data_IF_359019140321
#
_entry.id   IF_359019140321
#
_cell.length_a   1.000
_cell.length_b   1.000
_cell.length_c   1.000
_cell.angle_alpha   90.00
_cell.angle_beta   90.00
_cell.angle_gamma   90.00
#
_symmetry.space_group_name_H-M   'P 1'
#
loop_
_entity.id
_entity.type
_entity.pdbx_description
1 polymer ?
#
# COMPACT_ATOMS: atom_id res chain seq x y z
N UNK A 1 36.53 -18.89 -6.74
CA UNK A 1 35.91 -18.14 -5.64
C UNK A 1 34.91 -16.81 -5.90
N UNK A 2 33.76 -17.57 -5.82
CA UNK A 2 31.96 -16.64 -6.38
C UNK A 2 32.27 -15.62 -4.84
N UNK A 3 32.43 -14.60 -5.16
CA UNK A 3 31.52 -12.83 -5.12
C UNK A 3 30.09 -13.06 -5.68
N UNK A 4 29.24 -12.93 -4.75
CA UNK A 4 27.89 -13.25 -4.47
C UNK A 4 27.42 -11.78 -5.50
N UNK A 5 26.80 -11.83 -6.00
CA UNK A 5 26.37 -10.59 -6.94
C UNK A 5 24.47 -10.46 -6.12
N UNK A 6 24.80 -9.69 -5.37
CA UNK A 6 23.80 -8.99 -4.42
C UNK A 6 23.36 -7.79 -5.13
N UNK A 7 22.37 -7.73 -5.82
CA UNK A 7 21.31 -6.81 -6.47
C UNK A 7 20.78 -5.36 -5.99
N UNK A 8 20.95 -5.40 -4.37
CA UNK A 8 21.06 -4.79 -3.79
C UNK A 8 21.01 -2.81 -3.91
N UNK A 9 22.36 -3.08 -4.44
CA UNK A 9 22.93 -1.64 -4.13
C UNK A 9 24.26 -1.15 -5.37
N UNK A 10 22.91 -1.26 -6.48
CA UNK A 10 23.17 -0.37 -7.97
C UNK A 10 22.20 0.70 -7.56
N UNK A 11 22.32 2.13 -7.52
CA UNK A 11 22.42 3.40 -7.42
C UNK A 11 21.16 4.22 -8.23
N UNK A 12 20.47 4.81 -7.76
CA UNK A 12 19.39 6.06 -8.14
C UNK A 12 19.63 7.02 -7.65
N UNK A 13 19.99 7.66 -7.06
CA UNK A 13 20.06 8.85 -6.39
C UNK A 13 18.60 9.78 -6.80
N UNK A 14 17.03 9.22 -5.91
CA UNK A 14 16.36 9.67 -6.17
C UNK A 14 15.84 11.15 -5.23
N UNK A 15 16.38 11.92 -6.35
CA UNK A 15 15.84 13.37 -6.00
C UNK A 15 14.97 13.60 -7.26
N UNK A 16 14.15 12.78 -7.82
CA UNK A 16 13.02 13.02 -8.36
C UNK A 16 11.67 13.93 -7.59
N UNK A 17 11.69 15.11 -7.77
CA UNK A 17 10.96 15.93 -7.31
C UNK A 17 9.77 16.14 -8.14
N UNK A 18 8.76 15.03 -8.12
CA UNK A 18 7.64 15.47 -9.27
C UNK A 18 6.46 16.27 -8.51
N UNK A 19 5.68 17.05 -9.48
CA UNK A 19 5.02 17.97 -8.94
C UNK A 19 3.59 16.84 -8.69
N UNK A 20 3.09 17.15 -7.90
CA UNK A 20 1.76 16.91 -8.01
C UNK A 20 0.70 16.73 -8.86
N UNK A 21 0.04 17.40 -9.90
CA UNK A 21 0.36 17.11 -11.35
C UNK A 21 0.28 15.78 -12.17
N UNK A 22 1.48 15.95 -11.86
CA UNK A 22 2.88 14.59 -12.23
C UNK A 22 2.31 13.53 -11.83
N UNK A 23 2.21 13.32 -10.42
CA UNK A 23 1.80 11.70 -9.43
C UNK A 23 0.38 11.82 -10.26
N UNK A 24 -0.61 12.75 -10.31
CA UNK A 24 -1.95 12.68 -10.33
C UNK A 24 -2.00 11.62 -11.70
N UNK A 25 -1.02 12.37 -13.14
CA UNK A 25 -1.08 11.91 -14.37
C UNK A 25 -0.56 9.87 -14.09
N UNK A 26 0.59 9.85 -13.14
CA UNK A 26 0.69 8.44 -12.94
C UNK A 26 -0.39 7.35 -12.97
N UNK A 27 -1.23 8.27 -11.71
CA UNK A 27 -2.52 6.89 -10.70
C UNK A 27 -3.24 7.05 -12.30
N UNK A 28 -3.64 8.13 -12.72
CA UNK A 28 -4.68 8.35 -14.06
C UNK A 28 -3.75 7.07 -15.55
N UNK A 29 -2.58 7.24 -15.48
CA UNK A 29 -1.63 6.67 -16.64
C UNK A 29 -1.39 4.76 -16.00
N UNK A 30 -1.97 4.44 -15.29
CA UNK A 30 -1.69 3.45 -15.01
C UNK A 30 0.27 2.61 -14.64
N UNK A 31 0.62 3.89 -14.11
CA UNK A 31 2.59 3.85 -13.91
C UNK A 31 2.30 3.31 -12.85
N UNK A 32 1.57 3.54 -12.06
CA UNK A 32 1.32 2.62 -10.02
C UNK A 32 1.03 0.98 -10.33
N UNK A 33 2.18 0.48 -9.61
CA UNK A 33 1.68 -1.33 -9.17
C UNK A 33 1.64 -1.64 -7.72
N UNK A 34 1.61 -2.65 -7.55
CA UNK A 34 2.24 -3.36 -6.11
C UNK A 34 3.13 -4.32 -6.07
N UNK A 35 3.81 -3.83 -5.17
CA UNK A 35 4.70 -5.43 -5.23
C UNK A 35 4.25 -6.10 -3.75
N UNK A 36 5.05 -7.32 -2.98
CA UNK A 36 4.38 -7.84 -2.46
C UNK A 36 5.86 -8.78 -1.49
N UNK A 37 6.02 -7.92 -0.05
CA UNK A 37 7.13 -8.36 0.62
C UNK A 37 6.67 -9.52 1.53
N UNK A 38 7.31 -10.66 1.36
CA UNK A 38 7.29 -11.58 2.80
C UNK A 38 7.34 -11.50 4.23
N UNK A 39 6.17 -11.42 4.97
CA UNK A 39 6.55 -11.28 6.29
C UNK A 39 6.32 -12.57 7.16
N UNK A 40 7.83 -12.97 7.41
CA UNK A 40 8.51 -14.05 7.96
C UNK A 40 8.08 -13.80 9.51
N UNK A 41 7.79 -14.99 10.03
CA UNK A 41 7.98 -15.87 11.39
C UNK A 41 9.10 -16.20 11.61
N UNK A 42 10.04 -14.96 11.90
CA UNK A 42 11.80 -15.56 12.46
C UNK A 42 12.06 -16.85 13.06
N UNK A 43 11.34 -17.12 13.58
CA UNK A 43 11.05 -18.60 14.69
C UNK A 43 11.07 -19.92 13.96
N UNK A 44 9.86 -19.88 13.12
CA UNK A 44 9.57 -20.80 11.96
C UNK A 44 10.29 -20.78 10.73
N UNK A 45 10.71 -20.02 10.42
CA UNK A 45 11.39 -19.48 8.75
C UNK A 45 10.34 -19.66 7.80
N UNK A 46 8.63 -19.86 8.68
CA UNK A 46 7.51 -19.56 7.51
C UNK A 46 6.64 -18.46 7.41
N UNK A 47 6.49 -18.41 5.62
CA UNK A 47 5.49 -16.72 5.45
C UNK A 47 4.42 -16.79 6.57
N UNK A 48 4.53 -15.45 7.14
CA UNK A 48 3.04 -15.40 7.82
C UNK A 48 2.01 -14.56 6.92
N UNK A 49 2.78 -13.57 5.86
CA UNK A 49 1.90 -13.09 5.36
C UNK A 49 2.68 -12.42 4.56
N UNK A 50 2.03 -11.34 3.89
CA UNK A 50 2.85 -10.13 2.38
C UNK A 50 2.20 -9.12 2.95
N UNK A 51 3.22 -8.13 2.84
CA UNK A 51 3.17 -6.72 2.92
C UNK A 51 2.85 -5.84 1.12
N UNK A 52 1.75 -5.55 0.71
CA UNK A 52 1.31 -4.53 0.08
C UNK A 52 2.37 -3.44 -0.29
N UNK A 53 3.20 -3.12 -1.02
CA UNK A 53 3.99 -2.18 -0.77
C UNK A 53 3.86 -1.27 -2.32
N UNK A 54 3.44 0.05 -2.46
CA UNK A 54 3.36 0.70 -3.34
C UNK A 54 4.61 1.20 -4.38
N UNK A 55 4.59 0.85 -5.86
CA UNK A 55 5.75 1.55 -6.44
C UNK A 55 4.84 1.74 -7.78
N UNK A 56 5.87 2.68 -8.45
CA UNK A 56 5.58 3.88 -9.30
C UNK A 56 6.80 2.97 -10.18
N UNK A 57 5.92 2.86 -11.15
CA UNK A 57 6.93 2.43 -12.67
C UNK A 57 7.21 3.63 -13.93
N UNK A 58 7.98 4.44 -13.27
CA UNK A 58 8.33 5.65 -13.74
C UNK A 58 8.38 5.29 -15.53
N UNK A 59 8.24 6.16 -16.53
CA UNK A 59 8.84 5.67 -17.78
C UNK A 59 10.04 5.83 -18.14
N UNK A 60 10.57 7.65 -17.52
CA UNK A 60 12.13 7.85 -17.92
C UNK A 60 12.94 7.24 -16.61
N UNK A 61 12.50 6.80 -15.35
CA UNK A 61 13.60 6.90 -14.31
C UNK A 61 13.41 5.64 -13.84
N UNK A 62 12.19 4.39 -14.13
CA UNK A 62 12.37 2.92 -13.55
C UNK A 62 11.45 2.98 -12.53
N UNK A 63 11.51 2.09 -12.27
CA UNK A 63 10.51 2.03 -10.54
C UNK A 63 11.22 2.80 -9.20
N UNK A 64 10.37 3.85 -8.72
CA UNK A 64 10.84 4.90 -7.89
C UNK A 64 9.79 4.55 -6.56
N UNK A 65 10.52 4.35 -5.52
CA UNK A 65 10.02 4.08 -4.26
C UNK A 65 9.15 4.84 -3.90
N UNK A 66 8.33 4.92 -2.71
CA UNK A 66 6.64 5.49 -2.31
C UNK A 66 7.27 6.78 -1.90
N UNK A 67 8.70 6.64 -0.58
CA UNK A 67 9.30 7.69 -0.41
C UNK A 67 9.88 8.54 -1.23
N UNK A 68 9.83 8.68 -1.76
CA UNK A 68 10.67 9.99 -2.84
C UNK A 68 8.93 10.90 -3.72
N UNK A 69 8.23 10.33 -3.57
CA UNK A 69 6.84 11.39 -4.14
C UNK A 69 5.68 11.27 -2.94
N UNK A 70 5.31 10.17 -2.10
CA UNK A 70 4.44 10.35 -1.21
C UNK A 70 4.50 11.64 -0.59
N UNK A 71 6.14 12.38 -0.15
CA UNK A 71 5.89 13.27 1.00
C UNK A 71 5.33 14.55 0.36
N UNK A 72 5.03 14.30 -1.30
CA UNK A 72 4.51 15.66 -1.51
C UNK A 72 3.71 15.79 -1.98
N UNK A 73 2.32 15.23 -1.69
CA UNK A 73 1.23 14.71 -1.70
C UNK A 73 0.13 14.25 -0.41
N UNK A 74 1.26 14.33 0.57
CA UNK A 74 0.32 13.95 1.88
C UNK A 74 -0.67 14.80 2.51
N UNK A 75 -0.42 16.01 2.49
CA UNK A 75 -2.04 16.98 2.01
C UNK A 75 -2.51 17.45 1.41
N UNK A 76 -2.59 16.44 0.69
CA UNK A 76 -3.64 17.11 -0.77
C UNK A 76 -4.62 15.43 -0.81
N UNK A 77 -5.89 15.86 -1.10
CA UNK A 77 -7.03 14.86 -1.85
C UNK A 77 -5.68 13.71 -2.65
N UNK A 78 -5.11 13.77 -2.81
CA UNK A 78 -4.34 12.82 -4.16
C UNK A 78 -4.14 11.60 -2.64
N UNK A 79 -3.67 11.90 -2.06
CA UNK A 79 -3.31 10.42 -1.19
C UNK A 79 -4.13 9.73 -0.92
N UNK A 80 -5.71 10.27 -0.81
CA UNK A 80 -6.28 9.53 -0.21
C UNK A 80 -7.01 8.44 -2.12
N UNK A 81 -6.86 9.13 -2.80
CA UNK A 81 -7.18 8.59 -4.44
C UNK A 81 -6.31 7.17 -4.49
N UNK A 82 -5.06 7.69 -3.95
CA UNK A 82 -3.63 6.93 -4.34
C UNK A 82 -4.05 5.17 -3.30
N UNK A 83 -4.64 6.24 -1.99
CA UNK A 83 -5.11 5.27 -0.93
C UNK A 83 -6.29 3.75 -1.53
N UNK A 84 -7.03 4.48 -2.23
CA UNK A 84 -8.33 3.94 -2.88
C UNK A 84 -8.04 2.53 -3.67
N UNK A 85 -6.75 3.41 -4.58
CA UNK A 85 -6.46 2.17 -5.41
C UNK A 85 -5.18 1.32 -5.10
N UNK A 86 -4.57 1.31 -4.16
CA UNK A 86 -3.91 0.71 -3.55
C UNK A 86 -4.40 -0.51 -3.07
N UNK A 87 -5.90 0.30 -2.35
CA UNK A 87 -6.82 -0.68 -1.42
C UNK A 87 -7.41 -1.92 -2.22
N UNK A 88 -7.86 -1.39 -3.56
CA UNK A 88 -9.11 -1.81 -4.86
C UNK A 88 -8.00 -2.93 -5.08
N UNK A 89 -6.55 -2.89 -5.39
CA UNK A 89 -5.36 -3.79 -6.33
C UNK A 89 -5.66 -4.50 -5.33
N UNK A 90 -4.80 -4.21 -3.98
CA UNK A 90 -4.46 -5.17 -3.14
C UNK A 90 -5.84 -6.82 -2.88
N UNK A 91 -7.23 -5.97 -2.70
CA UNK A 91 -8.51 -6.87 -2.66
C UNK A 91 -8.42 -7.44 -3.75
N UNK A 92 -8.14 -7.05 -5.35
CA UNK A 92 -8.07 -8.12 -6.34
C UNK A 92 -6.95 -8.86 -6.28
N UNK A 93 -6.23 -8.55 -5.87
CA UNK A 93 -4.24 -9.78 -5.86
C UNK A 93 -5.03 -10.77 -4.68
N UNK A 94 -6.06 -10.46 -3.38
CA UNK A 94 -6.05 -11.40 -2.49
C UNK A 94 -6.89 -12.42 -3.08
N UNK A 95 -8.02 -11.63 -3.60
CA UNK A 95 -9.30 -12.66 -4.73
C UNK A 95 -8.51 -13.65 -5.76
N UNK A 96 -7.54 -13.16 -6.29
CA UNK A 96 -6.64 -13.78 -7.15
C UNK A 96 -5.89 -15.38 -6.68
N UNK A 97 -5.27 -14.80 -5.48
CA UNK A 97 -5.01 -15.61 -4.88
C UNK A 97 -5.84 -16.53 -3.70
N UNK A 98 -7.10 -16.15 -3.38
CA UNK A 98 -7.97 -17.26 -2.63
C UNK A 98 -8.70 -18.10 -4.05
N UNK A 99 -8.43 -17.62 -4.96
CA UNK A 99 -8.84 -18.53 -6.43
C UNK A 99 -7.78 -19.71 -6.62
N UNK A 100 -7.22 -19.75 -6.82
CA UNK A 100 -5.55 -20.04 -6.58
C UNK A 100 -5.35 -21.17 -5.38
N UNK A 101 -6.29 -20.79 -4.30
CA UNK A 101 -5.85 -22.22 -3.07
C UNK A 101 -5.24 -21.57 -2.19
N UNK A 102 -4.48 -20.37 -2.26
CA UNK A 102 -3.71 -19.42 -1.31
C UNK A 102 -4.46 -18.67 -0.40
N UNK A 103 -4.45 -18.78 0.60
CA UNK A 103 -5.22 -17.99 2.00
C UNK A 103 -4.07 -17.51 2.59
N UNK A 104 -3.48 -16.46 2.22
CA UNK A 104 -1.97 -15.71 2.66
C UNK A 104 -2.91 -14.61 3.18
N UNK A 105 -2.73 -13.46 4.50
CA UNK A 105 -2.76 -12.37 4.36
C UNK A 105 -1.99 -11.40 4.62
N UNK A 106 -2.73 -10.51 3.83
CA UNK A 106 -2.08 -8.85 2.94
C UNK A 106 -1.92 -7.81 3.86
N UNK A 107 -1.04 -7.23 4.28
CA UNK A 107 -0.93 -5.80 5.04
C UNK A 107 -0.97 -5.09 3.67
N UNK A 108 -2.05 -3.83 4.21
CA UNK A 108 -2.22 -2.93 3.08
C UNK A 108 -2.35 -1.48 3.96
N UNK A 109 -1.20 -0.61 3.41
CA UNK A 109 -0.69 0.64 3.90
C UNK A 109 -1.22 1.94 3.66
N UNK A 110 -2.09 2.10 4.32
CA UNK A 110 -2.74 3.79 4.39
C UNK A 110 -2.36 4.96 4.75
N UNK A 111 -2.58 5.81 4.84
CA UNK A 111 -1.96 7.13 5.50
C UNK A 111 -3.00 7.66 6.51
N UNK A 112 -2.94 8.33 7.27
CA UNK A 112 -3.76 8.88 8.44
C UNK A 112 -4.52 9.69 7.87
N UNK A 113 -4.04 10.32 6.66
CA UNK A 113 -5.06 11.11 6.17
C UNK A 113 -6.22 10.55 5.04
N UNK A 114 -6.05 9.33 4.74
CA UNK A 114 -6.85 8.57 4.21
C UNK A 114 -7.69 7.96 4.99
N UNK A 115 -7.24 7.18 6.37
CA UNK A 115 -7.85 6.62 7.60
C UNK A 115 -9.20 7.76 8.44
N UNK A 116 -8.53 8.97 8.48
CA UNK A 116 -9.58 10.08 8.88
C UNK A 116 -10.42 10.85 7.91
N UNK A 117 -10.18 10.34 6.81
CA UNK A 117 -11.16 10.76 6.44
C UNK A 117 -12.62 10.73 6.10
N UNK A 118 -13.52 11.68 6.66
CA UNK A 118 -15.28 11.15 7.16
C UNK A 118 -15.66 10.24 6.29
N UNK A 119 -15.12 9.46 4.66
CA UNK A 119 -16.08 8.54 3.72
C UNK A 119 -14.83 7.24 3.61
N UNK A 120 -13.72 7.19 4.81
CA UNK A 120 -13.43 6.20 4.74
C UNK A 120 -14.13 4.48 4.83
N UNK A 121 -15.01 4.62 6.02
CA UNK A 121 -15.43 3.63 6.63
C UNK A 121 -16.57 3.18 5.44
N UNK A 122 -16.75 3.95 4.73
CA UNK A 122 -18.36 3.81 4.00
C UNK A 122 -17.20 3.15 2.28
N UNK A 123 -16.35 4.10 1.64
CA UNK A 123 -15.49 3.45 0.75
C UNK A 123 -14.92 2.08 1.14
N UNK A 124 -14.74 2.10 2.50
CA UNK A 124 -13.88 0.54 2.63
C UNK A 124 -14.81 -0.47 2.75
N UNK A 125 -16.05 -0.21 3.04
CA UNK A 125 -17.45 -0.94 3.22
C UNK A 125 -17.90 -1.48 1.87
N UNK A 126 -17.68 -0.47 0.92
CA UNK A 126 -18.32 -0.73 -0.42
C UNK A 126 -17.11 -1.19 -1.42
N UNK A 127 -15.59 -1.13 -0.52
CA UNK A 127 -14.44 -2.01 -1.32
C UNK A 127 -14.59 -3.34 -1.17
N UNK A 128 -14.84 -3.68 0.12
CA UNK A 128 -15.40 -5.00 0.67
C UNK A 128 -16.38 -5.16 -0.13
N UNK A 129 -17.41 -5.07 -0.20
CA UNK A 129 -18.76 -5.30 -0.95
C UNK A 129 -18.84 -6.19 -2.34
N UNK A 130 -17.64 -5.65 -2.88
CA UNK A 130 -17.37 -5.98 -4.24
C UNK A 130 -16.54 -7.38 -4.29
N UNK A 131 -16.05 -8.34 -2.73
CA UNK A 131 -15.57 -9.12 -2.59
C UNK A 131 -16.21 -9.93 -1.44
N UNK A 132 -17.71 -10.63 -1.92
CA UNK A 132 -17.82 -11.11 -0.44
C UNK A 132 -17.68 -12.67 0.06
N UNK A 133 -17.21 -12.92 -0.78
CA UNK A 133 -15.97 -14.36 -0.33
C UNK A 133 -14.62 -14.22 0.25
N UNK A 134 -14.36 -13.08 0.44
CA UNK A 134 -13.04 -12.81 0.83
C UNK A 134 -12.82 -12.89 2.77
N UNK A 135 -12.11 -13.91 3.26
CA UNK A 135 -12.27 -13.67 4.65
C UNK A 135 -11.90 -12.80 5.42
N UNK A 136 -12.09 -11.69 6.19
CA UNK A 136 -11.82 -10.67 6.53
C UNK A 136 -10.20 -10.46 7.20
N UNK A 137 -10.11 -11.73 7.81
CA UNK A 137 -8.93 -12.16 7.93
C UNK A 137 -7.35 -12.63 6.98
N UNK A 138 -7.25 -12.39 5.88
CA UNK A 138 -6.77 -12.01 4.55
C UNK A 138 -5.99 -10.65 4.68
N UNK A 139 -6.65 -9.50 5.04
CA UNK A 139 -6.54 -8.27 4.67
C UNK A 139 -6.08 -7.46 6.00
N UNK A 140 -4.92 -7.49 6.38
CA UNK A 140 -4.92 -6.17 7.50
C UNK A 140 -4.58 -4.90 7.46
N UNK A 141 -5.06 -3.68 7.64
CA UNK A 141 -4.57 -2.27 7.20
C UNK A 141 -3.48 -1.92 8.02
N UNK A 142 -2.41 -1.39 7.48
CA UNK A 142 -1.80 -0.72 8.18
C UNK A 142 -0.99 0.89 8.00
N UNK A 143 -1.32 1.27 9.43
CA UNK A 143 -0.86 3.08 9.20
C UNK A 143 0.78 2.76 9.17
N UNK A 144 0.83 3.88 8.10
CA UNK A 144 2.10 4.34 7.99
C UNK A 144 2.55 5.78 8.65
N UNK A 145 3.53 5.44 9.73
CA UNK A 145 4.10 6.18 10.94
C UNK A 145 4.31 7.92 11.18
N UNK A 146 4.49 8.07 9.54
CA UNK A 146 4.92 9.44 9.80
C UNK A 146 3.95 10.49 10.33
N UNK A 147 3.07 10.31 10.60
CA UNK A 147 2.31 11.34 11.31
C UNK A 147 1.25 11.11 12.59
N UNK A 148 1.13 9.77 13.04
CA UNK A 148 0.37 9.35 13.73
C UNK A 148 0.41 10.03 15.13
N UNK A 149 1.16 10.90 15.49
CA UNK A 149 1.18 11.29 16.64
C UNK A 149 0.03 12.31 17.04
N UNK A 150 -0.84 12.96 16.05
CA UNK A 150 -1.61 13.91 15.84
C UNK A 150 -2.73 13.68 16.95
N UNK A 151 -3.25 12.10 15.93
CA UNK A 151 -4.96 12.15 16.35
C UNK A 151 -5.24 10.59 17.34
N UNK A 152 -4.61 10.16 17.90
CA UNK A 152 -4.87 8.93 18.39
C UNK A 152 -6.52 8.66 19.05
N UNK A 153 -7.07 10.04 18.85
CA UNK A 153 -8.36 9.50 19.39
C UNK A 153 -9.34 9.22 18.65
N UNK A 154 -9.27 9.64 17.26
CA UNK A 154 -9.88 9.49 15.66
C UNK A 154 -9.71 8.30 15.42
N UNK A 155 -8.35 7.62 15.49
CA UNK A 155 -7.86 6.56 15.16
C UNK A 155 -8.40 5.22 16.34
N UNK A 156 -8.72 5.39 17.17
CA UNK A 156 -9.43 4.84 18.20
C UNK A 156 -10.92 4.39 17.92
N UNK A 157 -11.35 5.46 17.13
CA UNK A 157 -12.91 5.12 17.11
C UNK A 157 -13.06 4.23 15.83
N UNK A 158 -12.34 4.72 14.98
CA UNK A 158 -12.28 4.09 13.87
C UNK A 158 -11.81 2.54 13.95
N UNK A 159 -10.96 2.03 14.73
CA UNK A 159 -10.61 0.73 14.81
C UNK A 159 -11.67 0.10 15.58
N UNK A 160 -12.03 0.50 16.48
CA UNK A 160 -14.11 -0.19 17.04
C UNK A 160 -15.03 -0.03 16.00
N UNK A 161 -15.08 1.02 15.17
CA UNK A 161 -15.96 0.21 13.94
C UNK A 161 -15.87 -0.26 12.55
N UNK A 162 -14.75 -0.82 12.33
CA UNK A 162 -14.28 -1.88 11.67
C UNK A 162 -13.92 -3.05 12.25
#
# INVERSE_FOLDING_TARGET
MSVSDDPSAAGAQWRVNQSVERIYQALEGGEFQLYYQPKVNMRLGEVVGLEALLRWQHPEFGLIPPLSFLPQIEESSLIIDIGEWVLDNALLQIKQWQLMGQLIPVSINLSVNHLTHRAFLIRLKDALSRYPDLPPNLIDIEIVESVAIGDLKAMSQLMVEC
#
